data_IF_329510127839
#
_entry.id   IF_329510127839
#
_cell.length_a   1.000
_cell.length_b   1.000
_cell.length_c   1.000
_cell.angle_alpha   90.00
_cell.angle_beta   90.00
_cell.angle_gamma   90.00
#
_symmetry.space_group_name_H-M   'P 1'
#
loop_
_entity.id
_entity.type
_entity.pdbx_description
1 polymer ?
#
# COMPACT_ATOMS: atom_id res chain seq x y z
N UNK A 1 -24.11 -9.00 -17.63
CA UNK A 1 -23.48 -8.21 -16.76
C UNK A 1 -24.45 -6.81 -16.57
N UNK A 2 -24.97 -6.01 -15.26
CA UNK A 2 -25.67 -5.30 -15.45
C UNK A 2 -24.92 -4.06 -15.59
N UNK A 3 -25.15 -3.24 -16.36
CA UNK A 3 -23.88 -1.91 -16.57
C UNK A 3 -24.85 -1.07 -15.46
N UNK A 4 -24.71 -1.06 -14.30
CA UNK A 4 -25.18 -0.28 -13.29
C UNK A 4 -24.56 1.31 -13.99
N UNK A 5 -25.54 2.31 -13.92
CA UNK A 5 -25.39 3.63 -14.81
C UNK A 5 -25.76 4.18 -12.59
N UNK A 6 -24.75 5.31 -12.14
CA UNK A 6 -24.70 5.41 -10.93
C UNK A 6 -26.63 6.54 -10.83
N UNK A 7 -27.20 6.70 -11.81
CA UNK A 7 -28.74 7.24 -11.61
C UNK A 7 -29.64 6.59 -10.87
N UNK A 8 -29.17 5.49 -9.89
CA UNK A 8 -30.37 4.81 -9.18
C UNK A 8 -29.50 4.69 -8.04
N UNK A 9 -30.12 5.20 -6.98
CA UNK A 9 -29.64 5.04 -5.25
C UNK A 9 -28.89 4.28 -5.42
N UNK A 10 -29.49 2.94 -5.56
CA UNK A 10 -29.22 1.36 -5.47
C UNK A 10 -27.56 1.60 -6.30
N UNK A 11 -27.85 1.58 -7.43
CA UNK A 11 -26.38 1.73 -8.70
C UNK A 11 -25.06 2.50 -7.75
N UNK A 12 -25.64 3.63 -7.26
CA UNK A 12 -24.94 4.67 -6.76
C UNK A 12 -24.20 4.19 -5.18
N UNK A 13 -24.61 3.39 -4.37
CA UNK A 13 -24.46 3.29 -3.91
C UNK A 13 -23.81 1.45 -3.94
N UNK A 14 -24.02 0.75 -4.76
CA UNK A 14 -23.29 -0.34 -4.97
C UNK A 14 -22.09 0.21 -5.41
N UNK A 15 -21.91 0.92 -6.60
CA UNK A 15 -20.30 1.40 -7.01
C UNK A 15 -19.99 2.07 -6.17
N UNK A 16 -20.39 2.82 -4.75
CA UNK A 16 -19.40 3.35 -3.75
C UNK A 16 -19.09 2.48 -3.20
N UNK A 17 -19.73 0.95 -2.70
CA UNK A 17 -19.15 0.11 -1.70
C UNK A 17 -18.48 -0.80 -2.51
N UNK A 18 -18.45 -0.92 -3.93
CA UNK A 18 -17.49 -1.41 -4.71
C UNK A 18 -15.81 -1.06 -4.77
N UNK A 19 -16.31 0.16 -5.06
CA UNK A 19 -14.39 1.13 -5.49
C UNK A 19 -14.58 0.83 -4.04
N UNK A 20 -14.80 1.55 -2.69
CA UNK A 20 -14.61 0.95 -1.48
C UNK A 20 -13.60 0.03 -1.46
N UNK A 21 -13.94 -0.93 -1.49
CA UNK A 21 -13.53 -2.46 -1.24
C UNK A 21 -12.25 -2.72 -2.25
N UNK A 22 -12.30 -2.49 -3.19
CA UNK A 22 -11.56 -2.50 -4.46
C UNK A 22 -9.74 -1.56 -4.30
N UNK A 23 -10.25 -0.28 -3.47
CA UNK A 23 -9.27 0.63 -2.69
C UNK A 23 -8.52 -0.04 -1.50
N UNK A 24 -9.34 -0.64 -0.68
CA UNK A 24 -8.91 -1.10 0.74
C UNK A 24 -8.44 -2.58 -0.06
N UNK A 25 -8.68 -3.24 -1.10
CA UNK A 25 -8.13 -4.20 -1.70
C UNK A 25 -6.46 -3.95 -2.25
N UNK A 26 -6.42 -2.72 -3.21
CA UNK A 26 -4.94 -2.20 -3.29
C UNK A 26 -4.28 -2.00 -2.39
N UNK A 27 -5.07 -1.31 -1.48
CA UNK A 27 -4.22 -0.71 -0.02
C UNK A 27 -3.48 -2.27 0.62
N UNK A 28 -4.40 -2.94 0.44
CA UNK A 28 -4.21 -4.16 1.37
C UNK A 28 -2.61 -4.59 0.77
N UNK A 29 -2.83 -4.87 -0.67
CA UNK A 29 -1.82 -5.65 -1.40
C UNK A 29 -0.83 -5.13 -0.99
N UNK A 30 -0.42 -3.46 -1.55
CA UNK A 30 0.19 -2.42 -1.41
C UNK A 30 1.19 -3.11 0.34
N UNK A 31 0.26 -2.51 0.92
CA UNK A 31 0.75 -3.40 2.58
C UNK A 31 1.60 -4.43 2.92
N UNK A 32 0.93 -5.38 1.88
CA UNK A 32 1.36 -7.26 2.40
C UNK A 32 2.64 -6.87 1.18
N UNK A 33 3.38 -5.99 0.12
CA UNK A 33 4.35 -6.43 -0.67
C UNK A 33 5.37 -5.54 0.13
N UNK A 34 6.24 -6.87 0.98
CA UNK A 34 7.27 -6.20 1.88
C UNK A 34 8.35 -5.73 0.78
N UNK A 35 9.63 -4.92 1.39
CA UNK A 35 10.87 -4.36 0.52
C UNK A 35 11.37 -5.40 0.01
N UNK A 36 11.50 -6.38 0.42
CA UNK A 36 12.07 -7.36 -0.08
C UNK A 36 11.62 -8.05 -0.92
N UNK A 37 10.55 -7.93 -1.36
CA UNK A 37 9.61 -9.04 -2.01
C UNK A 37 9.92 -8.46 -3.48
N UNK A 38 10.80 -9.57 -4.53
CA UNK A 38 11.00 -9.47 -5.72
C UNK A 38 9.92 -9.24 -6.78
N UNK A 39 8.65 -10.50 -6.54
CA UNK A 39 8.03 -10.49 -7.22
C UNK A 39 6.76 -9.27 -7.32
N UNK A 40 6.56 -9.25 -5.83
CA UNK A 40 5.10 -8.65 -5.45
C UNK A 40 5.42 -7.42 -6.17
N UNK A 41 5.46 -6.00 -6.27
CA UNK A 41 5.86 -5.29 -6.87
C UNK A 41 5.34 -5.26 -8.69
N UNK A 42 5.93 -6.19 -9.50
CA UNK A 42 5.81 -6.73 -10.75
C UNK A 42 4.38 -7.49 -11.14
N UNK A 43 3.89 -8.52 -10.22
CA UNK A 43 2.63 -8.71 -10.17
C UNK A 43 1.89 -8.12 -10.34
N UNK A 44 1.69 -7.14 -8.96
CA UNK A 44 1.09 -5.89 -9.10
C UNK A 44 0.90 -4.66 -10.71
N UNK A 45 1.93 -4.61 -10.70
CA UNK A 45 1.93 -3.99 -11.67
C UNK A 45 1.10 -4.46 -13.40
N UNK A 46 1.49 -5.91 -13.61
CA UNK A 46 0.91 -6.60 -14.49
C UNK A 46 -0.72 -7.01 -14.00
N UNK A 47 -0.77 -7.28 -12.39
CA UNK A 47 -2.62 -6.80 -12.63
C UNK A 47 -3.30 -5.40 -12.12
N UNK A 48 -2.82 -4.27 -11.93
CA UNK A 48 -3.05 -3.23 -12.33
C UNK A 48 -3.04 -3.01 -13.76
N UNK A 49 -2.36 -3.59 -14.75
CA UNK A 49 -2.87 -3.04 -16.04
C UNK A 49 -3.37 -3.76 -16.94
N UNK A 50 -3.51 -5.65 -16.43
CA UNK A 50 -4.84 -6.34 -16.84
C UNK A 50 -6.13 -5.77 -16.48
N UNK A 51 -6.16 -4.79 -15.32
CA UNK A 51 -7.63 -4.54 -14.93
C UNK A 51 -7.72 -3.12 -15.41
N UNK A 52 -6.73 -2.34 -15.54
CA UNK A 52 -7.14 -1.09 -17.09
C UNK A 52 -7.46 -1.54 -18.02
N UNK A 53 -6.64 -2.31 -18.27
CA UNK A 53 -7.08 -2.72 -20.20
C UNK A 53 -8.87 -3.49 -19.88
N UNK A 54 -8.96 -4.35 -18.98
CA UNK A 54 -10.19 -4.64 -19.02
C UNK A 54 -11.27 -3.51 -18.57
N UNK A 55 -10.92 -2.82 -17.96
CA UNK A 55 -12.16 -1.67 -17.32
C UNK A 55 -12.21 -0.49 -18.60
N UNK A 56 -10.53 0.10 -19.39
CA UNK A 56 -10.85 0.66 -20.28
C UNK A 56 -12.16 -0.05 -21.60
N UNK A 57 -11.73 -1.13 -22.09
CA UNK A 57 -12.50 -1.94 -22.85
C UNK A 57 -13.87 -1.99 -22.53
N UNK A 58 -14.32 -2.37 -20.98
CA UNK A 58 -15.77 -2.16 -20.82
C UNK A 58 -16.58 -1.15 -20.69
N UNK A 59 -15.78 0.37 -20.27
CA UNK A 59 -15.68 1.31 -20.85
C UNK A 59 -16.63 1.75 -22.23
N UNK A 60 -15.51 1.49 -22.78
CA UNK A 60 -15.93 1.54 -24.37
C UNK A 60 -16.70 0.89 -25.21
N UNK A 61 -16.81 -0.42 -25.09
CA UNK A 61 -18.17 -1.20 -24.71
C UNK A 61 -19.59 -0.62 -24.38
N UNK A 62 -19.74 -0.45 -23.54
CA UNK A 62 -20.56 0.60 -22.82
C UNK A 62 -21.21 1.74 -24.06
N UNK A 63 -20.36 2.45 -24.26
CA UNK A 63 -20.16 3.61 -24.83
C UNK A 63 -20.73 3.91 -26.20
N UNK A 64 -20.25 2.61 -26.62
CA UNK A 64 -20.51 2.16 -28.17
C UNK A 64 -22.00 1.60 -27.71
N UNK A 65 -22.44 0.84 -27.50
CA UNK A 65 -23.68 0.08 -27.02
C UNK A 65 -24.63 1.00 -26.35
N UNK A 66 -24.57 2.58 -25.91
CA UNK A 66 -25.11 3.51 -25.53
C UNK A 66 -26.01 4.01 -26.62
N UNK A 67 -24.51 4.70 -27.52
CA UNK A 67 -24.67 5.62 -28.77
C UNK A 67 -25.58 4.65 -30.15
N UNK A 68 -25.32 2.87 -29.85
CA UNK A 68 -26.41 2.32 -30.81
C UNK A 68 -27.83 2.38 -30.24
N UNK A 69 -27.85 2.00 -28.77
CA UNK A 69 -29.35 2.54 -28.50
C UNK A 69 -29.89 3.56 -28.65
N UNK A 70 -29.23 4.70 -28.43
CA UNK A 70 -30.09 6.27 -28.55
C UNK A 70 -30.60 6.80 -30.06
N UNK A 71 -30.33 5.59 -30.85
CA UNK A 71 -30.68 6.29 -32.52
C UNK A 71 -32.14 5.17 -32.52
N UNK A 72 -32.44 4.58 -31.27
CA UNK A 72 -34.07 3.73 -32.09
C UNK A 72 -35.43 4.04 -30.64
N UNK A 73 -35.27 4.76 -30.02
CA UNK A 73 -36.03 5.37 -28.97
C UNK A 73 -35.76 5.89 -27.23
N UNK A 74 -37.25 6.02 -26.61
CA UNK A 74 -36.99 7.11 -25.54
C UNK A 74 -35.26 5.81 -24.92
N UNK A 75 -35.06 6.85 -23.58
CA UNK A 75 -33.93 6.09 -23.35
C UNK A 75 -33.87 5.81 -21.83
N UNK A 76 -34.58 4.49 -21.79
CA UNK A 76 -34.37 3.75 -20.32
C UNK A 76 -33.79 2.93 -19.80
N UNK A 77 -32.80 3.75 -18.87
CA UNK A 77 -31.78 3.67 -17.99
C UNK A 77 -32.11 2.93 -16.87
N UNK A 78 -31.75 1.50 -16.69
CA UNK A 78 -32.28 0.46 -15.83
C UNK A 78 -33.81 0.75 -15.21
N UNK A 79 -34.39 0.92 -16.40
CA UNK A 79 -36.18 1.07 -16.32
C UNK A 79 -36.30 2.34 -15.92
N UNK A 80 -35.54 3.52 -15.86
CA UNK A 80 -35.95 4.69 -15.71
C UNK A 80 -36.14 5.25 -16.54
N UNK A 81 -36.95 6.24 -17.21
CA UNK A 81 -37.13 6.83 -18.67
C UNK A 81 -36.00 8.27 -18.08
N UNK A 82 -35.02 8.87 -18.69
CA UNK A 82 -34.01 9.74 -18.40
C UNK A 82 -33.62 10.17 -19.66
N UNK A 83 -33.28 11.18 -19.49
CA UNK A 83 -33.28 12.28 -20.91
C UNK A 83 -31.86 11.44 -21.52
N UNK A 84 -31.92 10.97 -22.60
CA UNK A 84 -31.00 10.45 -23.84
C UNK A 84 -29.74 11.42 -23.80
N UNK A 85 -30.09 12.73 -23.90
CA UNK A 85 -29.06 13.42 -23.76
C UNK A 85 -28.05 13.73 -22.46
N UNK A 86 -28.49 13.49 -21.63
CA UNK A 86 -27.67 13.70 -20.29
C UNK A 86 -27.28 11.97 -20.34
N UNK A 87 -27.56 10.89 -20.40
CA UNK A 87 -27.01 9.87 -20.36
C UNK A 87 -26.01 9.45 -21.66
N UNK A 88 -26.02 10.06 -22.44
CA UNK A 88 -25.02 9.85 -23.64
C UNK A 88 -23.63 10.97 -23.00
N UNK A 89 -24.30 11.80 -22.71
CA UNK A 89 -22.99 12.91 -22.47
C UNK A 89 -21.82 12.43 -21.04
N UNK A 90 -22.61 12.05 -20.05
CA UNK A 90 -22.06 11.43 -19.27
C UNK A 90 -21.28 10.09 -19.19
N UNK A 91 -21.73 9.45 -20.05
CA UNK A 91 -21.29 8.05 -20.22
C UNK A 91 -19.97 8.23 -21.49
N UNK A 92 -20.44 9.33 -22.38
CA UNK A 92 -19.37 9.81 -22.85
C UNK A 92 -18.32 10.56 -22.52
N UNK A 93 -18.37 11.37 -21.26
CA UNK A 93 -18.00 12.11 -20.51
C UNK A 93 -17.02 11.09 -19.36
N UNK A 94 -17.65 10.07 -19.05
CA UNK A 94 -16.74 9.16 -18.54
C UNK A 94 -15.59 8.33 -19.11
N UNK A 95 -16.69 7.52 -20.07
CA UNK A 95 -15.42 7.28 -21.44
C UNK A 95 -14.10 8.01 -20.61
N UNK A 96 -14.48 8.95 -21.94
CA UNK A 96 -13.16 9.84 -22.11
C UNK A 96 -12.12 10.06 -21.41
N UNK A 97 -12.60 10.70 -19.97
CA UNK A 97 -11.82 10.57 -18.99
C UNK A 97 -10.85 9.15 -18.37
N UNK A 98 -11.82 8.22 -18.51
CA UNK A 98 -11.32 6.72 -18.06
C UNK A 98 -10.10 6.25 -19.35
N UNK A 99 -10.28 6.47 -20.57
CA UNK A 99 -9.44 6.12 -21.75
C UNK A 99 -8.70 7.28 -21.40
N UNK A 100 -8.42 8.54 -21.29
CA UNK A 100 -7.49 9.51 -21.16
C UNK A 100 -6.91 8.45 -19.97
N UNK A 101 -7.87 8.62 -18.99
CA UNK A 101 -6.50 8.29 -17.63
C UNK A 101 -5.80 7.00 -17.69
N UNK A 102 -6.03 5.64 -18.50
CA UNK A 102 -5.64 4.47 -19.07
C UNK A 102 -4.35 4.86 -20.23
N UNK A 103 -4.74 5.83 -21.03
CA UNK A 103 -3.49 6.00 -21.54
C UNK A 103 -2.35 6.93 -21.46
N UNK A 104 -1.65 7.04 -20.07
CA UNK A 104 -1.24 7.84 -19.21
C UNK A 104 -0.59 7.01 -18.51
N UNK A 105 -1.65 6.08 -17.84
CA UNK A 105 -1.28 4.64 -16.66
C UNK A 105 -0.78 3.26 -17.32
N UNK A 106 -1.36 3.21 -18.35
CA UNK A 106 -0.68 1.61 -18.88
C UNK A 106 0.77 1.74 -19.39
N UNK A 107 0.94 3.03 -19.90
CA UNK A 107 2.91 2.76 -20.35
C UNK A 107 3.36 3.27 -19.05
N UNK A 108 2.65 4.17 -17.89
CA UNK A 108 3.68 4.14 -16.86
C UNK A 108 3.64 2.90 -15.94
N UNK A 109 3.18 1.92 -15.69
CA UNK A 109 2.73 0.56 -15.48
C UNK A 109 3.69 -0.47 -15.97
N UNK A 110 3.81 -0.60 -17.31
CA UNK A 110 4.26 -1.53 -18.71
C UNK A 110 5.82 -1.02 -17.93
N UNK A 111 6.45 0.63 -18.01
CA UNK A 111 7.58 0.47 -17.57
C UNK A 111 8.11 -0.02 -16.51
N UNK A 112 7.21 0.37 -15.07
CA UNK A 112 6.99 -0.32 -14.15
C UNK A 112 8.01 -1.77 -14.00
N UNK A 113 6.94 -2.89 -15.02
CA UNK A 113 7.86 -4.30 -15.23
C UNK A 113 9.09 -4.06 -15.48
N UNK A 114 10.23 -3.20 -15.65
CA UNK A 114 11.32 -3.45 -16.24
C UNK A 114 12.16 -2.48 -15.50
N UNK A 115 11.47 -2.01 -14.28
CA UNK A 115 12.68 -1.10 -13.32
C UNK A 115 13.14 -2.22 -12.23
N UNK A 116 13.76 -1.34 -11.24
CA UNK A 116 14.43 -2.16 -9.96
C UNK A 116 12.80 -1.91 -8.97
N UNK A 117 13.09 -2.80 -8.44
CA UNK A 117 11.94 -3.46 -7.25
C UNK A 117 11.28 -2.00 -6.32
N UNK A 118 12.35 -1.78 -6.15
CA UNK A 118 11.83 -0.48 -5.16
C UNK A 118 11.21 0.93 -6.13
N UNK A 119 11.75 0.87 -6.96
CA UNK A 119 11.10 1.95 -8.26
C UNK A 119 10.22 1.59 -8.76
N UNK A 120 9.54 -0.01 -8.80
CA UNK A 120 8.46 -0.09 -9.17
C UNK A 120 7.51 0.14 -8.38
N UNK A 121 7.74 -0.49 -6.85
CA UNK A 121 6.52 0.04 -5.80
C UNK A 121 6.62 1.20 -5.23
N UNK A 122 7.42 2.23 -5.57
CA UNK A 122 7.16 3.60 -5.26
C UNK A 122 6.11 4.15 -6.81
N UNK A 123 6.48 3.69 -7.52
CA UNK A 123 5.65 4.01 -9.00
C UNK A 123 4.01 3.44 -8.83
N UNK A 124 4.13 2.60 -7.68
CA UNK A 124 2.46 1.56 -7.60
C UNK A 124 1.98 2.67 -7.18
N UNK A 125 2.63 3.16 -5.98
CA UNK A 125 2.12 4.13 -5.00
C UNK A 125 1.40 5.30 -5.59
N UNK A 126 2.11 5.90 -6.62
CA UNK A 126 1.45 7.35 -7.29
C UNK A 126 1.06 6.78 -8.31
N UNK A 127 0.93 6.13 -9.16
CA UNK A 127 0.09 5.34 -10.24
C UNK A 127 -1.21 5.27 -9.35
N UNK A 128 -1.78 4.29 -8.43
CA UNK A 128 -2.95 4.20 -7.37
C UNK A 128 -3.11 5.22 -6.66
N UNK A 129 -2.62 6.40 -6.65
CA UNK A 129 -2.30 8.07 -6.00
C UNK A 129 -3.89 8.68 -7.74
N UNK A 130 -2.87 8.75 -8.77
CA UNK A 130 -2.92 9.13 -10.14
C UNK A 130 -4.52 9.05 -10.52
N UNK A 131 -4.61 7.72 -10.15
CA UNK A 131 -5.78 6.48 -10.51
C UNK A 131 -7.02 7.02 -9.83
N UNK A 132 -6.85 7.59 -8.16
CA UNK A 132 -7.84 7.89 -7.25
C UNK A 132 -7.80 9.59 -7.18
N UNK A 133 -7.08 10.38 -7.90
CA UNK A 133 -7.29 11.60 -8.23
C UNK A 133 -7.82 11.62 -9.92
N UNK A 134 -7.22 11.20 -10.71
CA UNK A 134 -8.31 11.32 -11.72
C UNK A 134 -9.93 10.97 -11.86
N UNK A 135 -10.20 9.66 -10.70
CA UNK A 135 -11.12 9.12 -10.71
C UNK A 135 -12.25 10.32 -9.77
N UNK A 136 -11.62 11.26 -8.56
CA UNK A 136 -13.06 11.85 -7.63
C UNK A 136 -12.40 12.97 -8.97
N UNK A 137 -11.78 13.79 -9.65
CA UNK A 137 -11.68 14.77 -10.60
C UNK A 137 -13.40 14.16 -11.69
N UNK A 138 -13.03 13.24 -12.33
CA UNK A 138 -14.32 12.77 -13.23
C UNK A 138 -15.40 12.49 -12.83
N UNK A 139 -15.69 12.45 -10.93
CA UNK A 139 -17.18 12.22 -10.18
C UNK A 139 -17.48 14.03 -10.38
N UNK A 140 -16.78 14.37 -9.82
CA UNK A 140 -17.07 16.33 -9.67
C UNK A 140 -17.41 16.40 -11.34
N UNK A 141 -16.71 16.21 -12.28
CA UNK A 141 -16.75 16.68 -13.63
C UNK A 141 -18.34 16.27 -14.27
N UNK A 142 -18.93 15.12 -13.62
CA UNK A 142 -20.39 14.40 -14.10
C UNK A 142 -20.68 15.16 -13.19
N UNK A 143 -20.88 15.94 -12.12
CA UNK A 143 -21.69 16.23 -11.47
C UNK A 143 -22.27 17.55 -11.98
N UNK A 144 -21.07 18.73 -12.29
CA UNK A 144 -21.81 19.70 -12.77
C UNK A 144 -22.88 19.85 -13.42
N UNK A 145 -22.75 18.85 -14.69
CA UNK A 145 -23.99 18.96 -15.70
C UNK A 145 -25.52 18.07 -14.95
N UNK A 146 -25.18 17.14 -14.15
CA UNK A 146 -26.34 17.17 -13.35
C UNK A 146 -26.87 18.06 -12.65
N UNK A 147 -26.13 18.86 -11.91
CA UNK A 147 -27.17 20.19 -11.19
C UNK A 147 -27.35 21.03 -12.02
N UNK A 148 -26.59 20.93 -13.12
CA UNK A 148 -27.22 22.36 -14.55
C UNK A 148 -28.44 21.90 -14.51
N UNK A 149 -28.32 20.81 -15.26
CA UNK A 149 -29.97 20.21 -16.42
C UNK A 149 -30.90 19.81 -15.04
N UNK A 150 -30.55 19.80 -13.19
CA UNK A 150 -31.74 19.69 -12.12
C UNK A 150 -32.09 21.09 -12.15
N UNK A 151 -30.95 22.28 -12.16
CA UNK A 151 -31.59 23.59 -12.26
C UNK A 151 -32.52 23.82 -13.40
N UNK A 152 -32.14 23.62 -14.22
CA UNK A 152 -32.80 24.00 -16.18
C UNK A 152 -34.20 23.29 -15.96
N UNK A 153 -34.22 21.70 -15.70
CA UNK A 153 -35.00 21.05 -16.19
C UNK A 153 -36.22 20.37 -14.96
N UNK A 154 -36.28 21.06 -13.67
CA UNK A 154 -37.55 21.03 -12.67
C UNK A 154 -37.22 19.05 -12.35
N UNK A 155 -36.11 18.75 -11.98
CA UNK A 155 -36.49 17.40 -10.97
C UNK A 155 -36.29 16.43 -10.84
N UNK A 156 -35.53 16.28 -12.76
CA UNK A 156 -35.51 14.68 -12.92
C UNK A 156 -34.29 13.71 -12.34
N UNK A 157 -33.10 15.15 -11.87
CA UNK A 157 -32.17 13.85 -11.04
C UNK A 157 -32.34 14.28 -9.56
N UNK A 158 -32.54 12.76 -9.07
CA UNK A 158 -32.54 12.48 -7.55
C UNK A 158 -31.30 12.86 -6.36
N UNK A 159 -32.02 13.69 -5.92
CA UNK A 159 -30.68 14.30 -4.88
C UNK A 159 -29.76 13.24 -4.52
N UNK A 160 -30.26 11.70 -4.19
CA UNK A 160 -28.74 10.78 -3.92
C UNK A 160 -28.17 10.60 -4.91
N UNK A 161 -28.66 10.64 -6.28
CA UNK A 161 -27.22 10.69 -6.72
C UNK A 161 -26.32 11.72 -6.85
N UNK A 162 -26.86 12.69 -6.93
CA UNK A 162 -25.41 14.11 -6.41
C UNK A 162 -25.07 13.44 -5.18
N UNK A 163 -25.48 13.23 -4.17
CA UNK A 163 -24.74 12.88 -2.58
C UNK A 163 -23.75 11.80 -3.03
N UNK A 164 -24.43 10.76 -3.19
CA UNK A 164 -23.13 9.60 -3.48
C UNK A 164 -21.92 10.08 -4.21
N UNK A 165 -22.56 10.59 -5.77
CA UNK A 165 -21.39 10.71 -6.24
C UNK A 165 -20.36 12.05 -6.26
N UNK A 166 -20.74 12.93 -5.06
CA UNK A 166 -20.04 13.31 -4.28
C UNK A 166 -19.23 13.12 -3.15
N UNK A 167 -19.63 12.36 -2.39
CA UNK A 167 -19.28 11.45 -1.21
C UNK A 167 -17.58 10.50 -2.07
N UNK A 168 -18.27 10.23 -3.35
CA UNK A 168 -17.27 8.98 -4.03
C UNK A 168 -16.10 9.80 -4.40
N UNK A 169 -16.49 11.34 -5.41
CA UNK A 169 -15.46 12.04 -5.25
C UNK A 169 -14.63 12.68 -4.67
N UNK A 170 -15.56 12.61 -3.66
CA UNK A 170 -14.31 13.28 -1.81
C UNK A 170 -13.94 12.02 -1.62
N UNK A 171 -14.13 10.33 -1.39
CA UNK A 171 -13.37 9.85 -1.46
C UNK A 171 -12.38 9.18 -2.06
N UNK A 172 -12.22 9.26 -3.22
CA UNK A 172 -11.34 9.12 -4.20
C UNK A 172 -10.56 10.21 -4.34
N UNK A 173 -10.38 11.62 -3.92
CA UNK A 173 -9.56 12.78 -3.57
C UNK A 173 -8.25 12.36 -2.23
N UNK A 174 -9.65 12.37 -1.46
CA UNK A 174 -8.49 11.54 0.14
C UNK A 174 -7.87 10.62 0.14
N UNK A 175 -8.56 9.33 -0.68
CA UNK A 175 -7.48 8.80 -0.86
C UNK A 175 -6.48 9.03 -1.86
N UNK A 176 -6.25 9.33 -3.04
CA UNK A 176 -5.05 9.88 -3.74
C UNK A 176 -4.49 10.86 -2.87
N UNK A 177 -5.23 12.07 -1.87
CA UNK A 177 -3.69 12.49 -1.19
C UNK A 177 -2.75 11.49 0.10
N UNK A 178 -3.65 10.30 0.70
CA UNK A 178 -3.30 9.55 1.26
C UNK A 178 -2.14 8.83 0.58
N UNK A 179 -2.73 8.48 -0.59
CA UNK A 179 -1.41 7.35 -1.37
C UNK A 179 -0.39 8.31 -1.75
N UNK A 180 -0.40 9.40 -2.23
CA UNK A 180 0.77 10.51 -2.44
C UNK A 180 1.61 10.81 -1.52
N UNK A 181 1.19 10.43 0.13
CA UNK A 181 1.70 11.16 0.92
C UNK A 181 3.19 10.01 1.91
N UNK A 182 4.09 10.43 1.02
CA UNK A 182 5.27 9.37 2.09
C UNK A 182 4.98 9.17 3.10
N UNK A 183 4.90 10.04 3.96
CA UNK A 183 4.48 10.36 5.78
C UNK A 183 3.65 9.06 5.89
N UNK A 184 2.29 9.02 5.39
CA UNK A 184 1.67 8.04 5.21
C UNK A 184 1.74 6.50 5.09
N UNK A 185 2.74 6.77 4.02
CA UNK A 185 3.21 5.23 3.51
C UNK A 185 3.83 4.40 4.40
N UNK A 186 5.24 5.74 4.71
CA UNK A 186 6.40 5.47 6.05
C UNK A 186 5.33 4.59 7.12
N UNK A 187 4.71 5.67 7.45
CA UNK A 187 4.03 5.30 8.87
C UNK A 187 3.32 3.97 8.54
N UNK A 188 2.35 3.41 7.37
CA UNK A 188 1.36 2.37 7.64
C UNK A 188 2.63 1.24 7.46
N UNK A 189 3.84 1.61 6.49
CA UNK A 189 5.23 0.20 6.10
C UNK A 189 5.77 0.26 8.04
N UNK A 190 6.17 1.13 8.35
CA UNK A 190 6.51 0.78 9.58
C UNK A 190 5.50 0.39 10.90
N UNK A 191 4.28 0.77 10.92
CA UNK A 191 3.17 0.17 11.62
C UNK A 191 3.14 -1.86 11.52
N UNK A 192 3.40 -1.92 10.26
CA UNK A 192 3.31 -3.23 9.76
C UNK A 192 4.36 -4.39 10.07
N UNK A 193 5.84 -3.46 10.09
CA UNK A 193 6.94 -4.33 10.24
C UNK A 193 6.79 -4.03 12.20
N UNK A 194 6.58 -3.25 12.32
CA UNK A 194 5.88 -3.34 14.22
C UNK A 194 5.51 -4.84 14.66
N UNK A 195 4.62 -4.90 13.69
CA UNK A 195 3.54 -5.61 14.02
C UNK A 195 4.27 -6.82 14.07
N UNK A 196 5.10 -7.39 12.88
CA UNK A 196 5.71 -8.37 12.40
C UNK A 196 6.92 -8.77 13.32
N UNK A 197 7.34 -8.06 14.86
CA UNK A 197 8.13 -8.66 15.34
C UNK A 197 9.20 -8.00 15.20
N UNK A 198 10.41 -7.51 16.06
CA UNK A 198 11.37 -6.88 16.06
C UNK A 198 12.84 -7.55 15.15
N UNK A 199 12.53 -8.98 15.04
CA UNK A 199 13.56 -10.04 14.28
C UNK A 199 13.69 -9.43 12.56
N UNK A 200 11.73 -9.68 12.29
CA UNK A 200 11.41 -9.33 10.62
C UNK A 200 11.32 -7.49 10.68
N UNK A 201 11.41 -6.48 11.58
CA UNK A 201 12.29 -5.15 11.19
C UNK A 201 13.76 -5.02 10.94
N UNK A 202 14.78 -5.57 11.98
CA UNK A 202 15.90 -5.72 11.75
C UNK A 202 16.44 -6.15 10.81
N UNK A 203 15.84 -7.26 10.35
CA UNK A 203 16.34 -8.64 9.25
C UNK A 203 15.93 -7.76 7.66
N UNK A 204 14.45 -7.13 7.92
CA UNK A 204 14.33 -6.36 6.72
C UNK A 204 15.06 -4.92 6.47
N UNK A 205 15.27 -4.46 7.28
CA UNK A 205 16.83 -3.35 7.19
C UNK A 205 18.07 -4.20 6.50
N UNK A 206 18.08 -5.16 7.52
CA UNK A 206 19.77 -5.48 6.98
C UNK A 206 19.80 -6.13 5.52
N UNK A 207 18.94 -6.74 5.05
CA UNK A 207 18.15 -7.18 4.12
C UNK A 207 18.19 -5.89 2.51
N UNK A 208 17.17 -4.86 3.22
CA UNK A 208 17.22 -3.74 2.53
C UNK A 208 19.02 -2.88 2.56
N UNK A 209 20.38 -2.89 3.47
CA UNK A 209 21.10 -2.64 3.01
C UNK A 209 22.50 -3.36 2.19
N UNK A 210 22.34 -4.91 2.96
CA UNK A 210 22.62 -5.64 2.25
C UNK A 210 22.65 -6.36 0.89
N UNK A 211 21.70 -6.16 0.26
CA UNK A 211 21.27 -6.51 -1.19
C UNK A 211 20.67 -8.30 -1.04
N UNK A 212 20.24 -8.53 -0.07
CA UNK A 212 19.87 -10.05 0.72
C UNK A 212 18.60 -10.19 0.76
N UNK A 213 17.88 -11.34 0.74
CA UNK A 213 16.61 -11.17 1.28
C UNK A 213 16.70 -11.40 2.45
N UNK A 214 15.12 -10.61 3.39
CA UNK A 214 15.33 -10.85 4.90
C UNK A 214 15.27 -12.09 5.58
N UNK A 215 14.90 -13.15 4.61
CA UNK A 215 14.97 -14.80 4.97
C UNK A 215 16.65 -15.00 5.49
N UNK A 216 17.09 -14.99 3.92
CA UNK A 216 18.61 -15.49 4.34
C UNK A 216 19.24 -14.48 5.30
N UNK A 217 18.85 -13.21 5.68
CA UNK A 217 19.41 -12.62 6.71
C UNK A 217 19.21 -13.01 7.92
N UNK A 218 17.70 -13.55 8.26
CA UNK A 218 17.25 -14.36 9.25
C UNK A 218 18.64 -15.82 9.55
N UNK A 219 18.77 -16.60 8.22
CA UNK A 219 19.26 -17.92 8.31
C UNK A 219 20.71 -17.29 8.68
N UNK A 220 21.40 -16.54 8.20
CA UNK A 220 22.78 -15.54 9.03
C UNK A 220 22.66 -15.18 10.21
N UNK A 221 22.14 -14.81 10.82
CA UNK A 221 21.97 -14.26 11.87
C UNK A 221 21.46 -15.10 12.75
N UNK A 222 20.76 -16.44 12.46
CA UNK A 222 20.61 -17.34 13.29
C UNK A 222 21.80 -18.17 13.20
N UNK A 223 22.38 -18.55 12.12
CA UNK A 223 24.02 -19.79 12.30
C UNK A 223 24.89 -18.54 13.30
N UNK A 224 24.71 -17.07 12.86
CA UNK A 224 26.32 -16.34 13.61
C UNK A 224 25.40 -16.06 15.11
N UNK A 225 24.58 -16.45 15.15
CA UNK A 225 23.74 -16.42 16.94
C UNK A 225 24.81 -16.65 17.52
N UNK A 226 25.25 -16.34 18.65
CA UNK A 226 26.10 -16.45 19.77
C UNK A 226 26.01 -15.88 20.92
N UNK A 227 25.36 -16.92 22.31
CA UNK A 227 25.40 -16.29 23.54
C UNK A 227 27.03 -16.82 24.38
N UNK A 228 27.06 -16.01 25.18
CA UNK A 228 27.84 -16.49 26.52
C UNK A 228 26.96 -16.51 27.76
N UNK A 229 27.37 -17.32 28.56
CA UNK A 229 27.19 -17.41 29.91
C UNK A 229 28.16 -16.25 30.33
N UNK A 230 27.28 -15.36 31.40
CA UNK A 230 28.00 -14.35 32.14
C UNK A 230 28.83 -14.73 33.47
N UNK A 231 28.48 -15.89 33.60
CA UNK A 231 29.84 -16.29 34.91
C UNK A 231 31.13 -17.04 34.16
N UNK A 232 31.18 -16.90 32.62
CA UNK A 232 32.30 -16.92 32.28
C UNK A 232 33.05 -15.59 31.28
N UNK A 233 32.53 -14.59 31.83
CA UNK A 233 32.78 -13.46 31.14
C UNK A 233 33.79 -12.78 32.75
N UNK A 234 34.98 -12.58 32.14
CA UNK A 234 35.73 -11.92 33.03
C UNK A 234 35.83 -10.32 32.71
N UNK A 235 36.29 -9.56 34.55
CA UNK A 235 37.05 -8.27 34.15
C UNK A 235 37.79 -7.53 33.25
N UNK A 236 38.83 -8.71 33.20
CA UNK A 236 39.91 -8.27 32.19
C UNK A 236 39.20 -8.24 30.51
N UNK A 237 38.50 -9.38 29.95
CA UNK A 237 37.67 -9.18 28.85
C UNK A 237 36.94 -8.28 28.22
N UNK A 238 36.30 -7.24 29.11
CA UNK A 238 35.78 -5.98 29.31
C UNK A 238 36.72 -4.87 29.43
N UNK A 239 37.65 -4.65 29.84
CA UNK A 239 39.10 -3.50 29.61
C UNK A 239 39.32 -3.03 28.35
N UNK A 240 39.26 -4.52 27.41
CA UNK A 240 40.17 -3.71 26.06
C UNK A 240 38.64 -3.37 25.21
N UNK A 241 39.20 -2.43 24.55
CA UNK A 241 38.23 -1.54 23.34
C UNK A 241 38.54 -2.60 22.14
N UNK A 242 39.28 -3.48 22.00
CA UNK A 242 39.69 -4.35 20.88
C UNK A 242 38.73 -5.63 20.92
N UNK A 243 38.05 -6.44 19.38
CA UNK A 243 37.70 -7.32 19.61
C UNK A 243 38.48 -8.58 19.91
N UNK A 244 38.49 -9.76 21.06
CA UNK A 244 38.98 -10.52 21.34
C UNK A 244 39.01 -11.79 20.84
N UNK A 245 38.99 -12.25 19.60
CA UNK A 245 38.85 -13.21 19.04
C UNK A 245 38.89 -14.75 20.13
N UNK A 246 39.46 -14.48 21.04
CA UNK A 246 39.80 -15.94 22.14
C UNK A 246 38.41 -15.95 22.75
N UNK A 247 37.64 -14.57 22.95
CA UNK A 247 36.54 -14.50 23.83
C UNK A 247 34.94 -15.85 23.35
N UNK A 248 35.67 -15.98 21.54
CA UNK A 248 34.82 -16.86 20.64
C UNK A 248 35.15 -18.29 21.25
N UNK A 249 35.90 -18.93 22.10
CA UNK A 249 35.78 -20.26 23.03
C UNK A 249 34.95 -20.43 23.60
N UNK A 250 34.52 -19.18 24.49
CA UNK A 250 33.16 -19.09 25.25
C UNK A 250 31.91 -19.48 24.83
N UNK A 251 31.56 -18.73 23.59
CA UNK A 251 30.44 -18.77 23.35
C UNK A 251 30.16 -19.66 22.99
N UNK A 252 28.80 -20.04 23.18
CA UNK A 252 27.87 -20.82 22.16
C UNK A 252 26.49 -20.67 21.29
N UNK A 253 26.92 -22.08 20.17
CA UNK A 253 25.10 -21.47 18.97
C UNK A 253 23.93 -20.95 20.06
N UNK A 254 22.75 -20.36 20.14
CA UNK A 254 21.97 -20.20 20.86
C UNK A 254 20.76 -19.61 19.34
N UNK A 255 19.63 -19.75 20.15
CA UNK A 255 18.61 -18.93 19.30
C UNK A 255 18.46 -17.06 20.24
N UNK A 256 18.27 -16.43 19.75
CA UNK A 256 17.81 -15.22 19.64
C UNK A 256 16.83 -15.24 21.14
N UNK A 257 15.89 -15.88 20.98
CA UNK A 257 15.04 -16.11 21.88
C UNK A 257 15.39 -15.99 23.48
N UNK A 258 16.85 -16.97 22.84
CA UNK A 258 17.52 -17.41 24.62
C UNK A 258 18.41 -16.66 25.08
N UNK A 259 18.56 -15.57 24.84
CA UNK A 259 19.28 -14.28 24.60
C UNK A 259 18.70 -13.68 25.53
N UNK A 260 19.32 -13.75 26.96
CA UNK A 260 18.58 -12.45 28.36
C UNK A 260 18.80 -11.00 28.06
N UNK A 261 20.14 -11.27 27.46
CA UNK A 261 20.59 -9.50 27.64
C UNK A 261 21.63 -9.46 26.22
N UNK A 262 21.65 -8.02 25.95
CA UNK A 262 22.46 -7.48 24.20
C UNK A 262 22.72 -7.01 25.26
N UNK A 263 24.93 -7.23 25.26
CA UNK A 263 25.71 -6.00 25.60
C UNK A 263 26.96 -5.37 24.52
N UNK A 264 26.04 -4.32 23.81
CA UNK A 264 26.81 -3.51 23.19
C UNK A 264 28.63 -3.34 23.32
N UNK A 265 28.94 -3.57 22.89
CA UNK A 265 30.81 -3.37 23.37
C UNK A 265 31.05 -1.66 22.52
N UNK A 266 30.65 -0.92 23.02
CA UNK A 266 30.96 0.96 22.74
C UNK A 266 32.05 1.13 23.52
N UNK A 267 33.32 1.32 22.42
CA UNK A 267 34.32 1.84 22.11
C UNK A 267 34.99 3.24 23.10
N UNK A 268 33.59 3.58 23.73
CA UNK A 268 34.03 4.94 24.30
C UNK A 268 33.54 5.01 25.32
N UNK A 269 32.98 3.81 25.97
CA UNK A 269 32.69 3.47 27.36
C UNK A 269 33.69 3.16 28.68
N UNK A 270 33.86 3.43 29.80
CA UNK A 270 34.34 3.33 30.79
C UNK A 270 34.61 2.05 31.24
N UNK A 271 35.80 1.01 30.80
CA UNK A 271 35.02 -0.04 31.29
C UNK A 271 35.24 -0.67 32.17
N UNK A 272 35.48 0.14 33.29
CA UNK A 272 35.66 -0.26 34.69
C UNK A 272 33.52 0.18 34.91
N UNK A 273 33.00 1.17 34.72
CA UNK A 273 32.07 1.21 35.15
C UNK A 273 30.93 0.47 34.62
N UNK A 274 31.33 0.59 32.99
CA UNK A 274 30.76 -1.08 32.21
C UNK A 274 30.96 -2.18 33.10
N UNK A 275 32.12 -2.91 33.00
CA UNK A 275 32.02 -3.66 34.51
C UNK A 275 31.06 -3.97 35.76
N UNK A 276 30.83 -2.87 36.31
CA UNK A 276 30.23 -2.74 37.94
C UNK A 276 28.82 -3.15 37.38
N UNK A 277 28.60 -2.42 36.17
CA UNK A 277 26.99 -1.95 35.77
C UNK A 277 26.29 -3.51 35.32
N UNK A 278 27.30 -3.98 34.60
CA UNK A 278 26.93 -5.61 34.24
C UNK A 278 26.99 -6.92 35.12
N UNK A 279 27.65 -6.57 36.29
CA UNK A 279 27.71 -7.64 37.59
C UNK A 279 26.52 -6.97 38.43
N UNK A 280 26.26 -5.87 38.61
CA UNK A 280 25.00 -5.08 39.65
C UNK A 280 23.48 -5.48 38.86
N UNK A 281 23.52 -5.81 37.31
CA UNK A 281 22.95 -6.05 36.16
C UNK A 281 22.50 -7.59 37.03
N UNK A 282 23.55 -8.62 36.96
CA UNK A 282 24.13 -9.76 36.78
C UNK A 282 23.06 -10.23 38.28
N UNK A 283 23.69 -9.71 39.24
CA UNK A 283 23.21 -9.98 40.77
C UNK A 283 21.28 -9.85 40.75
N UNK A 284 20.69 -8.40 40.10
CA UNK A 284 19.66 -8.32 40.05
C UNK A 284 18.59 -9.61 39.28
N UNK A 285 19.37 -9.82 38.32
CA UNK A 285 18.62 -10.97 37.52
C UNK A 285 18.38 -12.40 38.13
N UNK A 286 19.40 -12.87 38.80
CA UNK A 286 19.95 -13.75 39.67
C UNK A 286 18.68 -13.80 40.55
N UNK A 287 18.62 -13.31 41.58
CA UNK A 287 17.34 -12.69 42.21
C UNK A 287 15.63 -12.95 41.62
N UNK A 288 15.90 -12.26 40.65
CA UNK A 288 14.59 -12.68 39.69
C UNK A 288 13.88 -13.70 39.33
N UNK A 289 15.10 -14.69 39.32
CA UNK A 289 14.70 -15.91 38.82
C UNK A 289 14.67 -17.04 40.33
#
# INVERSE_FOLDING_TARGET
WWVYTAWTVRSSAYMFVRDVVRSLGCLAWLCCVLPTDRWGPKVGCLALFVLGVKCAWWHTNNAVTYFDRQSHNACHIEGEQTDCWLGAFTILAQTVLYDAMHLWQLPYLVRGLFLPYRVTMSRQWVALALLHFTKGASDFLVILPAIAIRAFHTGQVPYAVIIFSTLHGIYAVWMGFMLWSTKVRQWLHFTLLSKSGALTVSSSIAAFIGGRSAEKIIDLATEACRCVSLDKVFKPDMLLSKPNPALQVYSTSCRLQDIDAFLTHSWHDDPEAKWQALQCWRAKFKQSR
#
